data_IF_590520178485
#
_entry.id   IF_590520178485
#
_cell.length_a   1.000
_cell.length_b   1.000
_cell.length_c   1.000
_cell.angle_alpha   90.00
_cell.angle_beta   90.00
_cell.angle_gamma   90.00
#
_symmetry.space_group_name_H-M   'P 1'
#
loop_
_entity.id
_entity.type
_entity.pdbx_description
1 polymer ?
#
# COMPACT_ATOMS: atom_id res chain seq x y z
N UNK A 1 9.02 -9.14 -9.98
CA UNK A 1 8.59 -8.74 -7.96
C UNK A 1 7.39 -9.51 -7.86
N UNK A 2 7.08 -10.03 -6.27
CA UNK A 2 6.07 -10.07 -5.70
C UNK A 2 5.53 -9.93 -6.18
N UNK A 3 4.69 -10.78 -6.86
CA UNK A 3 3.01 -10.45 -7.08
C UNK A 3 1.90 -10.55 -5.92
N UNK A 4 1.44 -9.14 -4.89
CA UNK A 4 0.73 -8.90 -4.51
C UNK A 4 -0.75 -9.19 -5.12
N UNK A 5 -1.87 -9.97 -4.83
CA UNK A 5 -2.61 -9.89 -5.52
C UNK A 5 -3.39 -8.43 -4.91
N UNK A 6 -4.23 -8.40 -6.07
CA UNK A 6 -5.04 -6.76 -6.26
C UNK A 6 -5.69 -6.84 -4.52
N UNK A 7 -6.50 -7.52 -4.38
CA UNK A 7 -7.17 -7.80 -3.08
C UNK A 7 -6.50 -7.85 -1.93
N UNK A 8 -5.44 -8.59 -1.81
CA UNK A 8 -4.59 -8.18 -0.46
C UNK A 8 -3.57 -7.02 -0.12
N UNK A 9 -3.89 -6.22 -1.22
CA UNK A 9 -2.84 -4.75 -1.52
C UNK A 9 -4.46 -3.55 -1.19
N UNK A 10 -5.08 -3.94 -1.56
CA UNK A 10 -6.69 -3.09 -1.28
C UNK A 10 -7.24 -3.28 0.17
N UNK A 11 -6.98 -4.37 0.86
CA UNK A 11 -7.09 -5.15 2.36
C UNK A 11 -6.47 -3.86 3.17
N UNK A 12 -4.69 -3.96 2.99
CA UNK A 12 -3.71 -3.23 3.61
C UNK A 12 -4.22 -1.29 3.61
N UNK A 13 -4.19 -1.13 2.09
CA UNK A 13 -4.52 0.47 2.02
C UNK A 13 -5.82 0.79 2.97
N UNK A 14 -6.56 0.04 2.90
CA UNK A 14 -7.83 0.07 3.87
C UNK A 14 -7.80 0.20 5.11
N UNK A 15 -7.23 -0.66 5.69
CA UNK A 15 -6.55 -0.83 7.13
C UNK A 15 -5.90 1.01 6.98
N UNK A 16 -4.84 1.25 5.84
CA UNK A 16 -3.55 2.20 6.07
C UNK A 16 -4.62 3.80 6.18
N UNK A 17 -5.51 3.25 5.69
CA UNK A 17 -6.77 4.35 5.65
C UNK A 17 -7.58 4.70 6.59
N UNK A 18 -7.70 3.62 7.18
CA UNK A 18 -8.78 3.71 8.26
C UNK A 18 -8.18 4.70 9.57
N UNK A 19 -8.87 5.88 10.44
CA UNK A 19 -8.74 6.56 11.76
C UNK A 19 -8.05 5.20 12.47
N UNK A 20 -8.38 4.10 12.66
CA UNK A 20 -8.64 2.74 13.71
C UNK A 20 -7.48 1.90 13.53
N UNK A 21 -6.79 1.87 12.10
CA UNK A 21 -6.36 0.52 11.39
C UNK A 21 -5.19 0.77 11.68
N UNK A 22 -4.03 -0.44 11.22
CA UNK A 22 -2.85 -0.35 11.55
C UNK A 22 -1.79 0.52 10.75
N UNK A 23 -0.89 1.04 11.33
CA UNK A 23 0.21 1.88 11.21
C UNK A 23 1.08 1.62 9.97
N UNK A 24 1.68 2.02 9.00
CA UNK A 24 2.61 1.72 8.03
C UNK A 24 3.85 0.71 8.73
N UNK A 25 4.39 1.39 9.41
CA UNK A 25 5.49 0.59 10.34
C UNK A 25 4.91 -0.54 11.00
N UNK A 26 3.82 -0.67 11.33
CA UNK A 26 3.16 -1.80 11.56
C UNK A 26 3.04 -3.73 10.52
N UNK A 27 2.67 -2.43 9.58
CA UNK A 27 2.59 -3.52 8.45
C UNK A 27 3.63 -3.74 7.57
N UNK A 28 4.39 -2.67 7.76
CA UNK A 28 5.80 -3.07 7.30
C UNK A 28 7.01 -4.24 7.98
N UNK A 29 6.33 -4.39 9.33
CA UNK A 29 7.25 -5.18 10.14
C UNK A 29 6.25 -6.78 10.06
N UNK A 30 5.05 -6.37 9.88
CA UNK A 30 3.85 -8.11 10.00
C UNK A 30 4.21 -8.66 8.30
N UNK A 31 4.52 -7.58 7.34
CA UNK A 31 4.10 -8.09 5.97
C UNK A 31 5.98 -8.11 5.44
N UNK A 32 7.05 -7.76 5.84
CA UNK A 32 7.92 -7.47 5.02
C UNK A 32 8.01 -6.26 4.42
N UNK A 33 7.04 -5.81 3.53
CA UNK A 33 6.91 -4.82 2.73
C UNK A 33 7.45 -3.32 2.95
N UNK A 34 8.30 -2.65 2.52
CA UNK A 34 8.94 -1.51 2.68
C UNK A 34 7.91 -0.28 2.89
N UNK A 35 8.02 0.52 3.86
CA UNK A 35 7.70 1.31 4.45
C UNK A 35 7.28 2.32 2.70
N UNK A 36 8.24 2.64 2.46
CA UNK A 36 8.27 3.83 0.92
C UNK A 36 6.80 2.54 0.24
N UNK A 37 6.97 1.56 -0.09
CA UNK A 37 5.70 1.06 -0.99
C UNK A 37 4.40 0.96 -0.11
N UNK A 38 4.29 1.18 0.88
CA UNK A 38 3.19 0.85 1.46
C UNK A 38 2.66 2.49 1.43
N UNK A 39 3.56 3.32 1.64
CA UNK A 39 2.98 4.86 1.34
C UNK A 39 2.87 5.29 0.06
N UNK A 40 3.74 4.93 -0.99
CA UNK A 40 3.12 5.03 -2.22
C UNK A 40 1.73 4.10 -2.35
N UNK A 41 1.30 2.79 -2.07
CA UNK A 41 0.06 2.46 -2.38
C UNK A 41 -1.07 3.59 -1.77
N UNK A 42 -0.81 4.00 -0.72
CA UNK A 42 -1.79 4.76 0.29
C UNK A 42 -1.92 6.17 -0.80
N UNK A 43 -0.55 6.79 -1.24
CA UNK A 43 -1.03 7.64 -1.94
C UNK A 43 -1.57 7.34 -3.20
N UNK A 44 -1.81 6.47 -4.04
CA UNK A 44 -2.02 6.25 -5.09
C UNK A 44 -3.59 5.93 -5.12
N UNK A 45 -4.02 5.61 -3.80
CA UNK A 45 -5.15 5.25 -3.97
C UNK A 45 -6.03 6.53 -2.88
N UNK A 46 -5.47 7.84 -2.35
CA UNK A 46 -6.03 8.30 -1.93
C UNK A 46 -6.44 9.71 -2.67
N UNK A 47 -4.86 9.47 -3.82
CA UNK A 47 -5.24 10.51 -5.22
C UNK A 47 -5.67 9.81 -6.28
N UNK A 48 -6.85 9.77 -6.74
CA UNK A 48 -7.70 8.89 -7.28
C UNK A 48 -7.01 8.45 -8.80
N UNK A 49 -6.62 6.93 -8.47
CA UNK A 49 -6.01 6.61 -9.87
C UNK A 49 -5.08 6.73 -11.16
N UNK A 50 -4.45 7.48 -11.06
CA UNK A 50 -3.33 7.48 -12.17
C UNK A 50 -1.62 7.51 -11.35
N UNK A 51 -1.36 5.89 -11.65
CA UNK A 51 -0.10 5.83 -11.72
C UNK A 51 0.07 4.12 -12.21
N UNK A 52 0.03 3.63 -12.91
CA UNK A 52 0.47 2.38 -13.69
C UNK A 52 1.77 2.80 -15.19
N UNK A 53 2.92 2.52 -14.86
CA UNK A 53 3.41 2.89 -16.34
C UNK A 53 4.38 3.36 -16.06
N UNK A 54 5.46 3.71 -16.29
CA UNK A 54 6.74 4.64 -16.10
C UNK A 54 8.05 4.34 -15.53
N UNK A 55 8.84 3.40 -15.32
CA UNK A 55 10.05 2.87 -15.17
C UNK A 55 10.52 1.87 -16.21
N UNK A 56 10.80 2.13 -17.57
CA UNK A 56 12.00 1.50 -18.58
C UNK A 56 12.79 2.23 -18.51
#
# INVERSE_FOLDING_TARGET
>A
MPHYSQEFKEKLIREMMSPAGRRVSEIHRDTGISENTLYSWKNKYGEGQEVESGKA
#
